data_IF_566893578667
#
_entry.id   IF_566893578667
#
_cell.length_a   1.000
_cell.length_b   1.000
_cell.length_c   1.000
_cell.angle_alpha   90.00
_cell.angle_beta   90.00
_cell.angle_gamma   90.00
#
_symmetry.space_group_name_H-M   'P 1'
#
loop_
_entity.id
_entity.type
_entity.pdbx_description
1 polymer ?
#
# COMPACT_ATOMS: atom_id res chain seq x y z
N UNK A 1 14.25 -10.16 -8.25
CA UNK A 1 14.08 -9.90 -7.41
C UNK A 1 13.52 -8.32 -7.40
N UNK A 2 14.34 -7.47 -7.74
CA UNK A 2 14.08 -5.61 -7.41
C UNK A 2 12.63 -5.58 -7.64
N UNK A 3 11.71 -5.95 -8.54
CA UNK A 3 10.48 -5.26 -8.99
C UNK A 3 9.29 -5.91 -7.43
N UNK A 4 9.26 -6.78 -6.93
CA UNK A 4 8.38 -7.21 -5.87
C UNK A 4 8.79 -6.08 -4.81
N UNK A 5 10.42 -5.82 -4.65
CA UNK A 5 10.63 -4.85 -3.78
C UNK A 5 10.02 -4.00 -3.54
N UNK A 6 9.75 -3.20 -4.91
CA UNK A 6 9.42 -2.14 -5.12
C UNK A 6 8.19 -1.68 -5.05
N UNK A 7 7.40 -3.18 -5.47
CA UNK A 7 5.76 -3.33 -4.96
C UNK A 7 5.67 -3.56 -3.78
N UNK A 8 6.27 -4.10 -2.88
CA UNK A 8 6.18 -4.05 -1.39
C UNK A 8 6.14 -2.76 -0.62
N UNK A 9 7.47 -1.89 -1.26
CA UNK A 9 7.66 -0.32 -0.81
C UNK A 9 5.83 0.61 -1.12
N UNK A 10 5.79 0.10 -1.57
CA UNK A 10 4.41 1.45 -2.23
C UNK A 10 3.00 0.72 -2.33
N UNK A 11 3.15 -0.45 -2.02
CA UNK A 11 1.83 -0.82 -1.79
C UNK A 11 1.12 -1.82 -0.53
N UNK A 12 2.44 -2.21 0.11
CA UNK A 12 2.63 -2.72 1.39
C UNK A 12 2.52 -1.91 2.74
N UNK A 13 1.65 -0.79 2.85
CA UNK A 13 1.84 0.61 3.18
C UNK A 13 0.74 0.38 4.23
N UNK A 14 1.07 0.66 5.49
CA UNK A 14 0.34 1.64 6.98
C UNK A 14 0.34 3.11 7.19
N UNK A 15 -0.44 3.89 8.16
CA UNK A 15 -0.18 4.86 8.48
C UNK A 15 1.55 5.15 9.17
N UNK A 16 1.77 3.78 9.72
CA UNK A 16 3.29 4.08 10.83
C UNK A 16 4.10 3.88 9.21
N UNK A 17 3.93 3.31 8.47
CA UNK A 17 5.20 2.54 7.43
C UNK A 17 5.15 3.31 6.00
N UNK A 18 4.19 4.09 5.75
CA UNK A 18 4.21 4.77 4.42
C UNK A 18 5.33 5.53 4.20
N UNK A 19 5.89 6.53 5.22
CA UNK A 19 6.90 7.63 4.81
C UNK A 19 7.73 6.94 4.61
N UNK A 20 8.36 6.17 5.24
CA UNK A 20 9.54 5.08 5.27
C UNK A 20 10.02 4.32 4.10
N UNK A 21 9.11 3.65 3.67
CA UNK A 21 8.65 3.10 2.75
C UNK A 21 8.90 3.91 1.03
N UNK A 22 8.03 5.18 1.15
CA UNK A 22 8.04 6.12 0.04
C UNK A 22 9.54 6.77 0.30
N UNK A 23 10.03 6.97 1.35
CA UNK A 23 11.48 7.42 1.12
C UNK A 23 12.74 6.78 0.61
N UNK A 24 12.21 5.42 1.38
CA UNK A 24 13.02 4.63 0.46
C UNK A 24 13.25 4.15 -0.53
N UNK A 25 11.90 4.02 -1.14
CA UNK A 25 11.49 3.96 -2.65
C UNK A 25 12.07 5.02 -3.50
N UNK A 26 12.05 6.56 -2.96
CA UNK A 26 12.35 7.41 -3.45
C UNK A 26 14.07 7.21 -3.99
N UNK A 27 14.90 6.70 -2.83
CA UNK A 27 16.29 6.33 -3.37
C UNK A 27 16.80 5.94 -4.40
N UNK A 28 15.59 5.49 -4.96
CA UNK A 28 15.67 4.32 -6.77
C UNK A 28 15.16 5.53 -7.98
N UNK A 29 14.74 6.37 -7.42
CA UNK A 29 14.08 7.35 -8.46
C UNK A 29 15.18 8.34 -9.18
N UNK A 30 14.93 8.45 -10.56
CA UNK A 30 16.13 9.39 -11.14
C UNK A 30 15.60 10.66 -10.94
N UNK A 31 16.83 11.77 -10.59
CA UNK A 31 16.56 12.82 -10.74
C UNK A 31 15.49 13.55 -11.19
N UNK A 32 15.61 13.93 -12.29
CA UNK A 32 15.01 14.69 -13.38
C UNK A 32 13.21 14.05 -12.94
N UNK A 33 12.71 13.30 -12.43
CA UNK A 33 11.53 13.29 -12.00
C UNK A 33 11.13 13.13 -10.75
N UNK A 34 12.35 13.37 -10.07
CA UNK A 34 12.21 13.07 -7.99
C UNK A 34 11.19 13.91 -7.91
N UNK A 35 10.75 14.87 -8.33
CA UNK A 35 10.13 16.01 -7.94
C UNK A 35 8.80 16.02 -7.75
N UNK A 36 8.10 15.23 -9.33
CA UNK A 36 7.15 15.06 -9.75
C UNK A 36 6.39 14.05 -8.62
N UNK A 37 7.42 12.76 -8.97
CA UNK A 37 7.70 11.57 -8.10
C UNK A 37 6.99 11.83 -6.41
N UNK A 38 7.52 12.67 -5.42
CA UNK A 38 7.52 13.26 -4.45
C UNK A 38 6.07 13.45 -3.83
N UNK A 39 5.54 14.60 -5.22
CA UNK A 39 4.39 15.04 -4.67
C UNK A 39 2.97 13.98 -4.52
N UNK A 40 3.42 13.20 -5.60
CA UNK A 40 2.30 11.84 -5.55
C UNK A 40 2.65 10.88 -4.32
N UNK A 41 3.71 10.85 -3.77
CA UNK A 41 4.15 9.64 -2.99
C UNK A 41 3.84 10.25 -1.40
N UNK A 42 3.85 11.39 -1.62
CA UNK A 42 3.17 12.66 -0.29
C UNK A 42 1.74 12.56 -0.02
N UNK A 43 0.75 13.11 -1.81
CA UNK A 43 -0.25 12.96 -1.50
C UNK A 43 -1.10 11.28 -1.08
N UNK A 44 -0.75 10.24 -1.51
CA UNK A 44 -0.91 9.23 -1.19
C UNK A 44 -0.51 9.11 0.66
N UNK A 45 0.59 9.19 0.79
CA UNK A 45 0.76 9.42 2.51
C UNK A 45 -0.60 9.78 3.63
N UNK A 46 -0.58 11.11 2.87
CA UNK A 46 -1.27 12.01 3.28
C UNK A 46 -2.82 11.41 3.40
N UNK A 47 -3.29 10.63 2.34
CA UNK A 47 -4.39 9.52 2.44
C UNK A 47 -4.89 8.55 3.42
N UNK A 48 -3.74 7.71 3.41
CA UNK A 48 -3.39 6.60 3.75
C UNK A 48 -3.65 6.74 5.37
N UNK A 49 -2.84 8.12 5.78
CA UNK A 49 -3.05 8.61 7.53
C UNK A 49 -4.34 8.88 7.57
N UNK A 50 -5.27 9.97 6.55
CA UNK A 50 -6.00 10.63 7.39
C UNK A 50 -7.19 9.38 7.34
N UNK A 51 -7.01 9.03 6.69
CA UNK A 51 -8.12 7.56 6.53
C UNK A 51 -7.97 5.82 7.22
N UNK A 52 -6.67 6.08 8.13
CA UNK A 52 -6.21 5.16 8.75
C UNK A 52 -6.03 3.41 8.09
N UNK A 53 -5.88 3.84 6.88
CA UNK A 53 -6.10 2.41 6.02
C UNK A 53 -4.66 1.87 5.62
N UNK A 54 -4.68 0.79 6.07
CA UNK A 54 -3.83 -0.10 5.78
C UNK A 54 -4.26 -0.98 4.14
N UNK A 55 -2.67 -1.42 3.86
CA UNK A 55 -2.56 -2.39 2.31
C UNK A 55 -1.65 -3.41 2.67
N UNK A 56 -1.82 -4.44 1.90
CA UNK A 56 -1.22 -5.25 1.35
C UNK A 56 -1.43 -6.13 0.28
N UNK A 57 -0.47 -6.05 -0.51
CA UNK A 57 -0.84 -6.49 -1.92
C UNK A 57 -0.21 -8.51 -2.17
N UNK A 58 -1.14 -9.09 -2.75
CA UNK A 58 -1.06 -10.39 -2.64
C UNK A 58 -0.63 -11.05 -3.96
N UNK A 59 0.99 -11.35 -4.24
CA UNK A 59 1.06 -11.35 -5.77
C UNK A 59 0.77 -12.84 -6.30
N UNK A 60 -0.10 -12.81 -7.18
CA UNK A 60 -0.38 -14.56 -7.82
C UNK A 60 -0.09 -14.97 -8.83
N UNK A 61 0.70 -14.01 -9.82
CA UNK A 61 1.24 -14.22 -11.30
C UNK A 61 1.88 -13.32 -11.23
N UNK A 62 3.41 -14.13 -12.01
CA UNK A 62 4.66 -13.03 -12.63
C UNK A 62 4.94 -13.79 -13.44
N UNK A 63 5.15 -12.95 -14.47
CA UNK A 63 5.71 -13.01 -15.84
C UNK A 63 7.01 -12.17 -16.16
N UNK A 64 8.02 -12.66 -16.95
CA UNK A 64 9.14 -11.93 -16.83
C UNK A 64 9.66 -12.49 -18.29
N UNK A 65 9.70 -10.54 -19.06
CA UNK A 65 9.66 -11.17 -20.50
C UNK A 65 11.16 -10.14 -20.85
N UNK A 66 12.08 -11.12 -20.88
CA UNK A 66 13.60 -10.28 -20.69
C UNK A 66 14.14 -9.37 -21.36
N UNK A 67 13.50 -10.08 -22.80
CA UNK A 67 13.80 -9.51 -24.03
C UNK A 67 13.20 -7.97 -24.09
N UNK A 68 12.52 -7.90 -23.73
CA UNK A 68 11.41 -6.18 -23.67
C UNK A 68 12.02 -5.66 -21.87
N UNK A 69 12.73 -6.28 -21.32
CA UNK A 69 13.39 -5.53 -19.72
C UNK A 69 11.94 -5.54 -18.89
N UNK A 70 10.96 -6.63 -19.44
CA UNK A 70 9.43 -6.19 -18.55
C UNK A 70 9.18 -7.01 -17.66
N UNK A 71 8.37 -6.61 -16.43
CA UNK A 71 8.04 -7.73 -15.76
C UNK A 71 6.97 -7.46 -15.28
N UNK A 72 5.46 -8.36 -15.54
CA UNK A 72 4.38 -8.35 -15.38
C UNK A 72 4.36 -8.76 -13.98
N UNK A 73 3.40 -7.88 -13.12
CA UNK A 73 2.78 -8.40 -11.80
C UNK A 73 1.38 -8.77 -11.60
N UNK A 74 0.98 -9.64 -11.53
CA UNK A 74 -0.68 -9.21 -10.87
C UNK A 74 -1.00 -9.70 -9.51
N UNK A 75 -2.15 -9.22 -9.28
CA UNK A 75 -2.23 -9.74 -7.50
C UNK A 75 -3.55 -8.92 -6.99
N UNK A 76 -3.60 -9.32 -5.84
CA UNK A 76 -4.99 -9.03 -4.91
C UNK A 76 -4.17 -7.90 -4.13
N UNK A 77 -4.46 -6.49 -3.92
CA UNK A 77 -4.32 -5.52 -2.87
C UNK A 77 -5.55 -5.52 -1.96
N UNK A 78 -5.41 -5.83 -0.90
CA UNK A 78 -6.42 -5.65 0.30
C UNK A 78 -5.91 -4.72 1.14
N UNK A 79 -7.42 -3.63 1.10
CA UNK A 79 -7.37 -2.69 2.15
C UNK A 79 -8.09 -3.17 3.51
N UNK A 80 -7.15 -2.34 4.27
CA UNK A 80 -8.09 -2.16 5.54
C UNK A 80 -8.40 -1.14 6.63
N UNK A 81 -9.12 -0.46 7.22
CA UNK A 81 -9.26 0.46 7.88
C UNK A 81 -9.02 -0.04 9.35
N UNK A 82 -8.25 0.58 10.45
CA UNK A 82 -8.81 0.06 11.47
C UNK A 82 -9.78 -0.01 12.36
N UNK A 83 -10.63 1.02 11.85
CA UNK A 83 -11.81 1.18 12.67
C UNK A 83 -12.88 0.30 12.19
N UNK A 84 -12.81 -0.70 11.17
CA UNK A 84 -14.00 -1.40 10.75
C UNK A 84 -13.73 -2.83 11.66
N UNK A 85 -12.76 -3.26 12.35
CA UNK A 85 -12.40 -3.93 13.48
C UNK A 85 -13.01 -3.91 14.42
N UNK A 86 -13.37 -2.46 14.94
CA UNK A 86 -14.19 -2.08 16.35
C UNK A 86 -15.69 -2.37 15.99
N UNK A 87 -16.26 -2.63 15.06
CA UNK A 87 -17.78 -3.01 15.10
C UNK A 87 -18.08 -4.08 15.35
N UNK A 88 -17.70 -5.06 15.47
CA UNK A 88 -18.51 -6.12 16.16
C UNK A 88 -18.60 -6.75 17.60
N UNK A 89 -19.32 -5.40 18.20
CA UNK A 89 -19.92 -5.19 19.53
C UNK A 89 -21.38 -6.30 19.50
N UNK A 90 -21.12 -7.39 20.09
CA UNK A 90 -22.32 -7.99 20.07
C UNK A 90 -23.80 -7.23 20.54
N UNK A 91 -24.42 -6.73 20.01
CA UNK A 91 -25.79 -5.87 20.24
C UNK A 91 -26.89 -7.00 21.31
N UNK A 92 -26.59 -7.43 22.53
CA UNK A 92 -27.46 -8.32 23.12
C UNK A 92 -28.86 -7.54 23.31
N UNK A 93 -29.81 -7.76 22.26
CA UNK A 93 -31.29 -6.90 22.56
C UNK A 93 -31.79 -7.91 23.72
N UNK A 94 -31.82 -7.29 24.98
CA UNK A 94 -32.47 -7.43 26.18
C UNK A 94 -33.30 -6.92 26.50
N UNK A 95 -34.88 -7.35 25.68
CA UNK A 95 -36.10 -6.46 26.36
C UNK A 95 -36.25 -6.83 27.63
N UNK A 96 -36.83 -5.70 28.20
CA UNK A 96 -36.94 -5.60 29.53
C UNK A 96 -38.99 -6.06 30.02
N UNK A 97 -39.06 -6.12 30.82
CA UNK A 97 -40.26 -7.10 31.32
C UNK A 97 -41.67 -7.30 30.80
#
# INVERSE_FOLDING_TARGET
MMTLSFLALRLNVSPETVDSNHAFLMSFVEPEVREEFKKVLQEEAAQIKASDVNSTFYTTEINVYPVDGRVDVRGVLKMWNRQLKTHHGIKKLSSPP
#
